data_IF_654503969861
#
_entry.id   IF_654503969861
#
_cell.length_a   1.000
_cell.length_b   1.000
_cell.length_c   1.000
_cell.angle_alpha   90.00
_cell.angle_beta   90.00
_cell.angle_gamma   90.00
#
_symmetry.space_group_name_H-M   'P 1'
#
loop_
_entity.id
_entity.type
_entity.pdbx_description
1 polymer ?
#
# COMPACT_ATOMS: atom_id res chain seq x y z
N UNK A 1 -6.33 35.00 0.83
CA UNK A 1 -5.49 34.82 -0.49
C UNK A 1 -4.47 34.37 -0.09
N UNK A 2 -3.86 33.61 -0.90
CA UNK A 2 -2.86 32.53 -1.34
C UNK A 2 -1.83 32.55 -0.29
N UNK A 3 -1.39 31.49 0.22
CA UNK A 3 0.09 30.88 1.24
C UNK A 3 1.17 31.42 -0.33
N UNK A 4 1.80 32.11 0.35
CA UNK A 4 3.46 33.34 -0.29
C UNK A 4 4.52 33.12 0.45
N UNK A 5 4.07 32.89 1.95
CA UNK A 5 5.57 32.39 2.48
C UNK A 5 6.05 30.87 2.51
N UNK A 6 7.50 31.12 2.19
CA UNK A 6 7.77 29.48 2.75
C UNK A 6 7.72 29.34 4.05
N UNK A 7 7.83 29.57 5.02
CA UNK A 7 7.80 29.73 6.68
C UNK A 7 6.29 29.53 7.10
N UNK A 8 5.35 29.27 6.33
CA UNK A 8 3.97 28.91 6.82
C UNK A 8 4.06 27.39 7.51
N UNK A 9 3.20 27.78 8.50
CA UNK A 9 3.57 26.14 9.57
C UNK A 9 2.78 25.19 8.66
N UNK A 10 1.70 25.20 7.96
CA UNK A 10 1.43 23.71 7.27
C UNK A 10 2.58 23.34 6.31
N UNK A 11 3.01 24.23 5.37
CA UNK A 11 4.09 24.02 4.34
C UNK A 11 5.33 23.12 5.21
N UNK A 12 5.32 23.81 6.44
CA UNK A 12 6.21 23.04 7.33
C UNK A 12 5.95 21.53 7.45
N UNK A 13 4.89 21.39 8.07
CA UNK A 13 4.28 20.04 8.59
C UNK A 13 3.96 19.08 7.27
N UNK A 14 3.68 19.71 6.00
CA UNK A 14 3.55 18.74 4.71
C UNK A 14 5.26 18.35 4.46
N UNK A 15 5.86 19.13 4.77
CA UNK A 15 7.26 18.97 4.53
C UNK A 15 8.33 17.58 5.45
N UNK A 16 7.80 18.02 6.27
CA UNK A 16 7.98 17.07 7.69
C UNK A 16 7.43 15.50 7.51
N UNK A 17 6.27 15.80 6.92
CA UNK A 17 5.94 13.91 6.41
C UNK A 17 6.28 13.20 5.25
N UNK A 18 7.55 14.08 4.64
CA UNK A 18 8.48 13.21 3.63
C UNK A 18 8.80 11.89 4.54
N UNK A 19 8.97 12.43 5.96
CA UNK A 19 10.09 11.35 6.72
C UNK A 19 8.96 10.62 7.28
N UNK A 20 9.07 8.98 7.55
CA UNK A 20 8.88 8.11 7.79
C UNK A 20 8.46 7.97 9.55
N UNK A 21 9.38 8.87 10.05
CA UNK A 21 9.58 9.23 11.65
C UNK A 21 8.33 10.24 12.00
N UNK A 22 8.39 11.51 10.92
CA UNK A 22 6.92 12.18 11.56
C UNK A 22 5.78 11.49 11.01
N UNK A 23 5.48 10.90 9.93
CA UNK A 23 4.27 10.18 9.88
C UNK A 23 4.00 9.39 11.00
N UNK A 24 4.63 8.45 11.67
CA UNK A 24 4.68 7.61 12.80
C UNK A 24 4.05 8.54 13.99
N UNK A 25 4.51 9.56 14.22
CA UNK A 25 4.35 10.42 15.02
C UNK A 25 3.38 11.10 15.52
N UNK A 26 2.73 11.88 14.43
CA UNK A 26 1.84 12.52 13.93
C UNK A 26 0.47 11.57 13.50
N UNK A 27 0.69 10.24 13.30
CA UNK A 27 -0.43 9.85 12.18
C UNK A 27 -1.40 10.33 11.59
N UNK A 28 -0.17 11.08 10.70
CA UNK A 28 -0.87 11.49 9.42
C UNK A 28 0.19 10.86 8.27
N UNK A 29 -0.51 11.24 6.82
CA UNK A 29 0.38 11.29 5.43
C UNK A 29 -0.06 12.48 4.41
N UNK A 30 0.79 12.26 3.61
CA UNK A 30 0.61 13.19 2.25
C UNK A 30 -0.35 12.44 1.26
N UNK A 31 -1.56 12.06 0.64
CA UNK A 31 -1.62 12.25 -1.12
C UNK A 31 -1.26 13.48 -1.36
N UNK A 32 -0.78 13.49 -2.98
CA UNK A 32 -0.81 14.22 -4.06
C UNK A 32 -1.36 13.97 -4.60
N UNK A 33 -2.45 14.98 -5.85
CA UNK A 33 -3.15 14.66 -7.42
C UNK A 33 -4.62 14.28 -6.79
N UNK A 34 -5.14 15.14 -7.74
CA UNK A 34 -6.43 15.32 -7.68
C UNK A 34 -7.00 13.81 -7.64
N UNK A 35 -6.65 12.58 -8.37
CA UNK A 35 -6.89 11.32 -8.77
C UNK A 35 -7.31 10.52 -7.22
N UNK A 36 -5.54 11.07 -6.65
CA UNK A 36 -5.92 10.19 -4.62
C UNK A 36 -7.31 11.29 -3.80
N UNK A 37 -6.88 12.37 -3.90
CA UNK A 37 -8.20 13.28 -3.68
C UNK A 37 -9.72 12.82 -3.35
N UNK A 38 -9.78 12.53 -5.14
CA UNK A 38 -11.10 12.17 -5.53
C UNK A 38 -11.43 10.91 -5.10
N UNK A 39 -10.54 9.89 -5.13
CA UNK A 39 -10.52 8.13 -4.61
C UNK A 39 -10.44 8.35 -3.03
N UNK A 40 -10.06 9.13 -2.03
CA UNK A 40 -10.27 9.45 -0.56
C UNK A 40 -12.08 10.06 -0.15
N UNK A 41 -12.14 11.00 -1.14
CA UNK A 41 -13.40 11.21 -0.82
C UNK A 41 -14.70 10.06 -1.35
N UNK A 42 -14.36 9.70 -2.46
CA UNK A 42 -14.97 8.59 -2.85
C UNK A 42 -15.43 7.21 -1.56
N UNK A 43 -14.21 6.83 -0.80
CA UNK A 43 -14.02 6.17 0.27
C UNK A 43 -14.35 6.93 1.41
N UNK A 44 -14.82 7.73 1.50
CA UNK A 44 -15.38 8.70 2.63
C UNK A 44 -14.26 9.15 3.52
N UNK A 45 -13.42 9.44 3.30
CA UNK A 45 -12.11 10.19 4.06
C UNK A 45 -12.15 11.66 3.92
N UNK A 46 -11.81 12.45 5.26
CA UNK A 46 -11.29 13.72 5.48
C UNK A 46 -10.35 14.30 6.02
N UNK A 47 -9.80 15.01 4.58
CA UNK A 47 -8.23 15.79 4.99
C UNK A 47 -8.24 16.58 6.02
N UNK A 48 -7.46 16.36 6.90
CA UNK A 48 -7.10 17.70 8.11
C UNK A 48 -6.29 18.88 7.06
N UNK A 49 -6.25 18.74 5.91
CA UNK A 49 -5.37 19.63 5.39
C UNK A 49 -5.57 19.60 3.84
N UNK A 50 -6.43 20.50 3.04
CA UNK A 50 -6.31 20.48 1.69
C UNK A 50 -5.97 21.71 1.24
N UNK A 51 -4.57 21.82 0.23
CA UNK A 51 -3.92 22.93 -0.57
C UNK A 51 -3.94 22.46 -1.99
N UNK A 52 -4.36 23.41 -2.66
CA UNK A 52 -4.42 23.46 -4.05
C UNK A 52 -3.29 24.56 -4.51
N UNK A 53 -3.25 24.44 -5.94
CA UNK A 53 -2.60 25.95 -6.80
C UNK A 53 -3.43 26.99 -6.83
N UNK A 54 -2.81 28.66 -6.78
CA UNK A 54 -3.13 29.34 -6.57
C UNK A 54 -3.79 29.44 -7.96
N UNK A 55 -5.05 30.07 -8.28
CA UNK A 55 -6.02 30.20 -9.18
C UNK A 55 -6.28 28.60 -10.61
N UNK A 56 -6.05 27.70 -9.49
CA UNK A 56 -6.73 26.33 -10.40
C UNK A 56 -8.06 26.43 -10.28
N UNK A 57 -8.81 26.95 -9.32
CA UNK A 57 -9.78 26.64 -9.04
C UNK A 57 -10.68 25.58 -8.55
N UNK A 58 -9.69 24.55 -7.58
CA UNK A 58 -9.44 23.83 -7.17
C UNK A 58 -9.81 23.43 -5.12
N UNK A 59 -10.71 22.66 -4.81
CA UNK A 59 -11.14 23.47 -3.39
C UNK A 59 -9.73 23.09 -2.58
N UNK A 60 -10.02 23.72 -1.43
CA UNK A 60 -8.36 23.94 -0.63
C UNK A 60 -7.91 25.27 -0.08
N UNK A 61 -7.25 25.56 0.55
CA UNK A 61 -6.22 26.66 0.65
C UNK A 61 -4.97 26.65 -0.23
N UNK A 62 -5.37 27.81 -1.13
CA UNK A 62 -4.65 28.50 -2.29
C UNK A 62 -3.01 28.65 -1.88
N UNK A 63 -2.04 27.78 -2.56
CA UNK A 63 -0.90 27.95 -2.49
C UNK A 63 0.07 28.57 -3.58
N UNK A 64 0.93 29.63 -3.08
CA UNK A 64 1.49 30.04 -4.95
C UNK A 64 2.30 28.59 -5.60
N UNK A 65 2.39 28.77 -7.01
CA UNK A 65 2.62 27.54 -7.45
C UNK A 65 4.03 27.16 -7.48
N UNK A 66 4.98 27.88 -7.06
CA UNK A 66 6.44 27.51 -6.66
C UNK A 66 6.87 26.83 -5.18
N UNK A 67 5.40 26.86 -4.22
CA UNK A 67 5.79 26.65 -3.21
C UNK A 67 5.52 25.54 -2.52
N UNK A 68 4.21 25.23 -3.75
CA UNK A 68 2.79 23.73 -4.09
C UNK A 68 4.43 22.91 -4.19
N UNK A 69 5.03 23.09 -5.49
CA UNK A 69 6.07 22.02 -5.58
C UNK A 69 6.92 21.81 -5.05
N UNK A 70 7.51 22.98 -4.73
CA UNK A 70 8.61 22.67 -3.15
C UNK A 70 7.98 21.75 -2.14
N UNK A 71 6.92 21.71 -1.59
CA UNK A 71 6.68 20.30 -0.36
C UNK A 71 5.79 19.94 -1.28
N UNK A 72 5.60 19.43 -2.46
CA UNK A 72 5.35 17.79 -2.81
C UNK A 72 6.32 17.44 -2.60
N UNK A 73 6.01 16.13 -2.09
CA UNK A 73 7.22 14.46 -1.40
C UNK A 73 7.71 14.21 -2.90
N UNK A 74 7.12 14.26 -3.65
CA UNK A 74 7.28 13.85 -5.19
C UNK A 74 8.32 14.33 -6.47
N UNK A 75 7.69 15.57 -6.05
CA UNK A 75 7.91 17.01 -7.17
C UNK A 75 7.21 16.72 -8.50
N UNK A 76 6.14 16.01 -8.21
CA UNK A 76 5.42 15.51 -9.80
C UNK A 76 4.96 16.73 -10.42
N UNK A 77 5.07 17.87 -9.76
CA UNK A 77 3.89 19.01 -10.36
C UNK A 77 2.37 19.00 -10.44
N UNK A 78 2.28 18.52 -9.46
CA UNK A 78 0.78 18.39 -8.54
C UNK A 78 0.22 19.50 -8.27
N UNK A 79 -1.19 19.86 -8.84
CA UNK A 79 -1.90 20.99 -8.63
C UNK A 79 -2.72 21.24 -6.97
N UNK A 80 -2.68 19.80 -6.52
CA UNK A 80 -3.36 19.69 -5.06
C UNK A 80 -2.83 18.52 -4.45
N UNK A 81 -2.82 18.89 -3.14
CA UNK A 81 -2.38 17.86 -2.33
C UNK A 81 -3.21 18.13 -0.44
N UNK A 82 -2.91 16.74 0.07
CA UNK A 82 -4.27 16.63 1.19
C UNK A 82 -3.17 16.28 2.06
N UNK A 83 -3.35 16.08 3.01
CA UNK A 83 -2.88 15.32 4.72
C UNK A 83 -4.00 14.32 4.97
N UNK A 84 -3.98 13.94 4.75
CA UNK A 84 -4.62 12.45 5.67
C UNK A 84 -4.34 11.83 7.16
N UNK A 85 -5.42 11.42 7.62
CA UNK A 85 -5.09 10.58 9.04
C UNK A 85 -4.80 8.77 8.81
N UNK A 86 -3.58 8.53 9.16
CA UNK A 86 -3.39 7.03 9.35
C UNK A 86 -4.71 6.58 9.67
N UNK A 87 -5.04 4.79 8.76
CA UNK A 87 -5.58 4.45 9.49
C UNK A 87 -5.52 3.12 9.14
N UNK A 88 -5.43 2.46 10.30
CA UNK A 88 -4.22 0.81 10.53
C UNK A 88 -5.87 -0.13 11.05
N UNK A 89 -6.22 -0.86 10.46
CA UNK A 89 -6.95 -1.91 10.87
C UNK A 89 -6.36 -2.55 12.02
N UNK A 90 -7.65 -3.24 12.83
CA UNK A 90 -7.01 -4.00 14.24
C UNK A 90 -6.26 -5.55 14.17
N UNK A 91 -6.97 -5.92 13.16
CA UNK A 91 -6.46 -7.42 12.61
C UNK A 91 -6.77 -7.43 11.05
N UNK A 92 -6.01 -8.22 10.68
CA UNK A 92 -6.22 -8.61 8.80
C UNK A 92 -7.58 -9.48 9.03
N UNK A 93 -7.75 -9.51 7.81
CA UNK A 93 -9.57 -10.13 7.72
C UNK A 93 -9.86 -10.08 6.45
N UNK A 94 -10.98 -11.30 5.85
CA UNK A 94 -11.50 -10.88 4.99
C UNK A 94 -11.25 -12.96 4.02
N UNK A 95 -11.80 -12.97 3.09
CA UNK A 95 -11.62 -14.95 2.74
C UNK A 95 -10.35 -14.58 1.88
N UNK A 96 -9.83 -13.72 1.39
CA UNK A 96 -8.65 -13.47 1.03
C UNK A 96 -7.87 -12.08 2.01
N UNK A 97 -6.38 -12.51 1.74
CA UNK A 97 -5.48 -12.12 2.44
C UNK A 97 -4.41 -11.95 1.64
N UNK A 98 -3.29 -10.92 1.27
CA UNK A 98 -2.13 -10.63 1.35
C UNK A 98 -0.82 -10.11 1.84
N UNK A 99 -0.37 -10.97 3.07
CA UNK A 99 1.08 -10.60 3.27
C UNK A 99 2.21 -10.27 3.32
N UNK A 100 2.77 -9.44 2.83
CA UNK A 100 3.85 -8.46 2.91
C UNK A 100 5.08 -8.79 3.78
N UNK A 101 6.35 -9.54 3.38
CA UNK A 101 7.33 -10.08 4.48
C UNK A 101 8.48 -9.22 3.68
N UNK A 102 9.00 -8.46 4.36
CA UNK A 102 10.16 -7.49 4.30
C UNK A 102 10.18 -6.87 2.89
N UNK A 103 9.09 -6.90 1.84
CA UNK A 103 8.94 -6.30 0.60
C UNK A 103 9.53 -4.53 0.92
N UNK A 104 10.69 -4.15 0.57
CA UNK A 104 11.03 -2.71 1.03
C UNK A 104 10.88 -1.68 0.28
N UNK A 105 10.36 -1.95 -1.40
CA UNK A 105 10.14 -1.16 -2.26
C UNK A 105 8.99 -0.47 -2.15
N UNK A 106 8.56 0.67 -1.59
CA UNK A 106 7.12 1.44 -0.95
C UNK A 106 6.11 0.99 -2.86
N UNK A 107 6.89 1.34 -4.02
CA UNK A 107 6.07 0.94 -5.16
C UNK A 107 5.49 -0.58 -5.08
N UNK A 108 5.75 -1.55 -4.92
CA UNK A 108 5.57 -2.76 -4.52
C UNK A 108 4.28 -2.98 -3.60
N UNK A 109 4.70 -2.20 -2.73
CA UNK A 109 3.86 -2.43 -1.58
C UNK A 109 2.36 -1.32 -1.93
N UNK A 110 2.84 -0.36 -2.32
CA UNK A 110 1.40 0.46 -3.63
C UNK A 110 0.40 -0.61 -4.32
N UNK A 111 1.51 -0.75 -5.12
CA UNK A 111 0.89 -1.72 -6.56
C UNK A 111 0.28 -2.98 -5.55
N UNK A 112 0.65 -3.62 -4.75
CA UNK A 112 0.04 -4.72 -4.41
C UNK A 112 -1.54 -4.29 -3.23
N UNK A 113 -1.32 -3.64 -3.17
CA UNK A 113 -2.70 -2.68 -2.44
C UNK A 113 -3.64 -1.97 -3.50
N UNK A 114 -3.39 -1.81 -4.88
CA UNK A 114 -4.15 -2.21 -5.95
C UNK A 114 -4.61 -3.04 -6.39
N UNK A 115 -3.41 -4.41 -6.98
CA UNK A 115 -4.30 -5.46 -6.95
C UNK A 115 -4.78 -5.87 -5.68
N UNK A 116 -5.06 -5.78 -4.34
CA UNK A 116 -5.73 -6.20 -3.76
C UNK A 116 -7.01 -5.98 -3.57
N UNK A 117 -7.57 -4.21 -4.05
CA UNK A 117 -8.49 -3.73 -4.24
C UNK A 117 -9.09 -4.30 -5.42
N UNK A 118 -8.50 -4.30 -6.73
CA UNK A 118 -8.71 -4.70 -8.11
C UNK A 118 -9.34 -6.63 -7.95
N UNK A 119 -8.86 -7.16 -7.52
CA UNK A 119 -9.23 -8.54 -7.20
C UNK A 119 -9.98 -8.92 -6.10
N UNK A 120 -10.82 -7.73 -4.71
CA UNK A 120 -11.15 -7.85 -3.79
C UNK A 120 -10.86 -8.46 -2.61
N UNK A 121 -9.40 -8.62 -2.16
CA UNK A 121 -8.96 -9.08 -1.32
C UNK A 121 -9.36 -8.45 -0.04
N UNK A 122 -9.96 -9.07 1.16
CA UNK A 122 -10.01 -7.98 2.54
C UNK A 122 -9.18 -7.42 3.22
N UNK A 123 -7.81 -7.54 3.01
CA UNK A 123 -7.14 -7.07 3.52
C UNK A 123 -5.40 -6.89 3.28
N UNK A 124 -4.26 -6.14 3.42
CA UNK A 124 -3.14 -6.24 3.33
C UNK A 124 -2.50 -6.13 4.29
N UNK A 125 -1.93 -7.29 4.73
CA UNK A 125 -0.95 -7.15 6.06
C UNK A 125 0.36 -7.01 5.90
N UNK A 126 0.89 -6.45 6.86
CA UNK A 126 2.57 -5.92 6.67
C UNK A 126 3.61 -6.53 7.49
N UNK A 127 4.20 -6.97 7.35
CA UNK A 127 5.12 -7.98 8.28
C UNK A 127 6.14 -6.92 8.99
N UNK A 128 7.24 -7.58 9.38
CA UNK A 128 8.82 -7.27 9.61
C UNK A 128 9.32 -6.63 8.59
N UNK A 129 9.70 -5.39 8.17
CA UNK A 129 10.92 -5.00 7.43
C UNK A 129 10.34 -4.65 5.99
N UNK A 130 8.85 -4.80 6.05
CA UNK A 130 7.85 -4.15 4.82
C UNK A 130 8.19 -2.38 5.08
N UNK A 131 7.88 -2.24 3.53
CA UNK A 131 8.31 -0.56 3.46
C UNK A 131 6.63 -0.11 4.01
N UNK A 132 6.62 1.41 4.41
CA UNK A 132 5.52 2.13 4.86
C UNK A 132 4.47 2.40 4.03
N UNK A 133 2.86 2.11 3.81
CA UNK A 133 2.42 1.96 2.90
C UNK A 133 1.74 3.29 2.93
N UNK A 134 2.02 4.51 4.29
CA UNK A 134 1.55 5.83 3.95
C UNK A 134 2.67 6.24 3.30
N UNK A 135 4.01 5.91 2.90
CA UNK A 135 4.89 6.70 2.19
C UNK A 135 4.64 7.11 0.73
N UNK A 136 5.00 8.58 0.43
CA UNK A 136 4.36 9.36 -0.74
C UNK A 136 4.35 8.16 -1.87
N UNK A 137 5.63 7.49 -1.73
CA UNK A 137 5.35 6.86 -3.10
C UNK A 137 4.71 5.51 -2.88
N UNK A 138 4.62 5.18 -1.90
CA UNK A 138 3.53 3.55 -2.09
C UNK A 138 1.93 4.13 -2.39
N UNK A 139 1.53 5.48 -1.52
CA UNK A 139 0.08 6.22 -1.85
C UNK A 139 -0.20 6.01 -3.14
N UNK A 140 1.29 6.93 -3.74
CA UNK A 140 0.85 6.94 -5.04
C UNK A 140 1.19 6.01 -6.19
N UNK A 141 1.64 4.93 -6.04
CA UNK A 141 1.51 3.54 -6.21
C UNK A 141 0.60 2.85 -6.07
N UNK A 142 -0.17 3.41 -5.59
CA UNK A 142 -1.41 2.29 -4.78
C UNK A 142 -2.50 2.83 -5.82
N UNK A 143 -2.78 4.20 -6.17
CA UNK A 143 -3.49 4.84 -7.24
C UNK A 143 -5.14 4.76 -6.70
N UNK A 144 -5.22 5.44 -5.11
CA UNK A 144 -6.00 5.26 -4.32
C UNK A 144 -6.67 3.90 -3.55
N UNK A 145 -5.69 2.65 -3.55
CA UNK A 145 -6.44 1.76 -3.20
C UNK A 145 -6.14 1.87 -1.70
N UNK A 146 -5.09 2.69 -0.99
CA UNK A 146 -4.69 2.83 0.39
C UNK A 146 -5.82 3.31 1.03
N UNK A 147 -7.12 4.05 0.03
CA UNK A 147 -8.50 4.59 0.76
C UNK A 147 -9.52 3.51 0.97
N UNK A 148 -9.09 2.19 0.52
CA UNK A 148 -10.16 1.71 0.14
C UNK A 148 -10.07 0.12 0.76
N UNK A 149 -8.41 -0.34 1.11
CA UNK A 149 -8.05 -1.19 1.41
C UNK A 149 -7.54 -1.51 2.98
N UNK A 150 -8.06 -2.43 3.68
CA UNK A 150 -7.57 -1.99 5.17
C UNK A 150 -5.98 -2.59 4.74
N UNK A 151 -5.32 -2.02 6.12
CA UNK A 151 -3.99 -1.99 6.15
C UNK A 151 -3.66 -2.56 7.36
N UNK A 152 -3.04 -3.52 7.63
CA UNK A 152 -2.88 -3.65 9.08
C UNK A 152 -1.33 -3.71 9.47
N UNK A 153 -0.71 -4.15 10.30
CA UNK A 153 0.88 -4.19 10.81
C UNK A 153 0.65 -5.80 11.49
N UNK A 154 1.33 -6.85 10.89
CA UNK A 154 1.11 -8.11 12.10
C UNK A 154 2.89 -8.75 12.40
N UNK A 155 3.05 -9.13 13.60
CA UNK A 155 4.55 -9.60 14.12
C UNK A 155 4.89 -10.69 13.68
N UNK A 156 3.69 -11.86 13.27
CA UNK A 156 3.90 -13.31 12.98
C UNK A 156 3.19 -13.73 12.25
N UNK A 157 3.43 -14.50 11.34
CA UNK A 157 2.45 -15.25 10.78
C UNK A 157 1.31 -15.78 11.26
N UNK A 158 1.28 -16.25 12.76
CA UNK A 158 -0.07 -17.16 13.08
C UNK A 158 -1.12 -15.62 13.34
N UNK A 159 -0.55 -14.46 12.95
CA UNK A 159 -1.90 -13.42 13.45
C UNK A 159 -2.60 -13.10 12.41
N UNK A 160 -2.18 -14.29 10.92
CA UNK A 160 -2.78 -13.84 9.43
C UNK A 160 -3.90 -14.85 9.40
N UNK A 161 -5.05 -14.81 9.27
CA UNK A 161 -6.56 -15.64 9.13
C UNK A 161 -6.27 -16.21 8.00
N UNK A 162 -7.17 -17.37 7.60
CA UNK A 162 -7.21 -18.27 7.24
C UNK A 162 -5.78 -19.89 6.77
N UNK A 163 -5.64 -20.24 5.53
CA UNK A 163 -4.67 -20.89 5.18
C UNK A 163 -3.76 -19.86 4.88
N UNK A 164 -2.11 -19.86 5.50
CA UNK A 164 -1.10 -19.31 4.58
C UNK A 164 -0.60 -20.05 3.89
N UNK A 165 -0.19 -19.36 2.68
CA UNK A 165 0.10 -20.19 1.72
C UNK A 165 1.67 -19.34 1.28
N UNK A 166 2.32 -19.90 1.91
CA UNK A 166 3.78 -19.27 1.11
C UNK A 166 4.30 -18.66 0.10
N UNK A 167 4.18 -17.95 -0.67
CA UNK A 167 4.71 -17.80 -2.43
C UNK A 167 6.10 -17.86 -2.54
N UNK A 168 6.83 -19.33 -2.92
CA UNK A 168 8.37 -19.60 -2.82
C UNK A 168 8.35 -19.58 -4.67
N UNK A 169 9.78 -19.51 -4.89
CA UNK A 169 9.72 -19.49 -6.27
C UNK A 169 10.04 -20.87 -7.07
N UNK A 170 9.92 -21.82 -6.10
CA UNK A 170 10.66 -23.09 -6.88
C UNK A 170 9.92 -24.32 -5.39
N UNK A 171 8.92 -23.76 -4.87
CA UNK A 171 8.87 -24.78 -3.78
C UNK A 171 7.45 -25.05 -3.11
N UNK A 172 7.16 -26.02 -3.22
CA UNK A 172 5.81 -26.41 -2.84
C UNK A 172 4.65 -26.70 -4.16
N UNK A 173 3.77 -26.97 -4.14
CA UNK A 173 2.72 -26.90 -5.29
C UNK A 173 2.76 -26.30 -6.38
N UNK A 174 2.15 -26.67 -7.77
CA UNK A 174 2.05 -25.44 -8.55
C UNK A 174 0.19 -23.93 -7.80
N UNK A 175 0.34 -22.96 -7.82
CA UNK A 175 -0.29 -22.15 -7.47
C UNK A 175 -1.67 -22.35 -7.52
N UNK A 176 -2.14 -22.82 -9.25
CA UNK A 176 -3.12 -23.07 -9.62
C UNK A 176 -3.90 -24.48 -9.10
N UNK A 177 -3.26 -25.38 -8.72
CA UNK A 177 -3.77 -26.62 -7.77
C UNK A 177 -3.70 -26.20 -6.23
N UNK A 178 -4.30 -25.34 -6.02
CA UNK A 178 -4.44 -24.93 -4.17
C UNK A 178 -5.81 -25.62 -4.28
N UNK A 179 -5.80 -25.35 -3.14
CA UNK A 179 -7.70 -25.78 -2.78
C UNK A 179 -8.34 -24.21 -2.33
N UNK A 180 -10.00 -24.04 -2.65
CA UNK A 180 -10.32 -23.24 -2.55
C UNK A 180 -10.56 -23.29 -0.91
N UNK A 181 -11.15 -21.34 -0.68
CA UNK A 181 -11.11 -21.19 1.00
C UNK A 181 -10.74 -20.03 1.30
N UNK A 182 -10.79 -19.77 2.27
CA UNK A 182 -9.98 -18.46 3.04
C UNK A 182 -8.28 -19.02 3.12
N UNK A 183 -7.82 -17.83 2.42
CA UNK A 183 -6.34 -17.70 2.16
C UNK A 183 -5.55 -16.70 2.82
N UNK A 184 -4.40 -16.85 2.98
CA UNK A 184 -3.44 -15.41 3.25
C UNK A 184 -2.63 -16.28 2.22
N UNK A 185 -2.25 -15.33 1.60
CA UNK A 185 -0.68 -15.66 0.43
C UNK A 185 0.16 -14.20 0.76
N UNK A 186 0.98 -15.37 1.62
CA UNK A 186 2.88 -14.47 2.04
C UNK A 186 3.62 -14.54 1.29
N UNK A 187 4.03 -13.14 0.76
CA UNK A 187 4.99 -12.85 -0.23
C UNK A 187 6.04 -12.31 0.27
N UNK A 188 7.39 -12.82 0.06
CA UNK A 188 8.48 -12.20 0.49
C UNK A 188 9.25 -10.95 -0.27
N UNK A 189 10.42 -10.47 0.34
CA UNK A 189 11.48 -9.82 -0.38
C UNK A 189 11.79 -9.67 -1.89
N UNK A 190 12.29 -8.98 -2.39
CA UNK A 190 12.55 -9.41 -4.10
C UNK A 190 13.45 -9.96 -4.06
N UNK A 191 14.51 -9.69 -3.38
CA UNK A 191 15.86 -10.85 -3.95
C UNK A 191 16.07 -11.78 -2.64
N UNK A 192 15.47 -11.48 -1.44
CA UNK A 192 15.62 -12.90 -0.50
C UNK A 192 14.58 -13.79 -0.35
N UNK A 193 13.16 -13.70 -1.25
CA UNK A 193 11.97 -14.13 -0.92
C UNK A 193 11.45 -14.25 0.32
N UNK A 194 10.74 -15.18 1.12
CA UNK A 194 10.61 -15.57 2.36
C UNK A 194 11.60 -16.13 2.85
N UNK A 195 11.97 -16.37 4.37
CA UNK A 195 13.13 -16.99 4.85
C UNK A 195 12.66 -18.09 5.17
N UNK A 196 13.25 -19.04 5.03
CA UNK A 196 12.83 -20.89 5.52
C UNK A 196 12.22 -21.02 6.89
N UNK A 197 12.34 -19.78 8.12
CA UNK A 197 11.56 -19.90 8.81
C UNK A 197 9.91 -19.07 8.70
N UNK A 198 9.89 -18.05 8.15
CA UNK A 198 8.79 -17.66 7.53
C UNK A 198 7.89 -19.05 6.64
N UNK A 199 9.03 -19.65 5.74
CA UNK A 199 8.15 -20.59 4.92
C UNK A 199 7.67 -21.55 5.45
N UNK A 200 8.19 -22.18 7.26
CA UNK A 200 7.43 -23.20 7.72
C UNK A 200 6.67 -22.98 8.64
N UNK A 201 6.49 -21.59 8.82
CA UNK A 201 5.64 -20.43 9.39
C UNK A 201 3.73 -21.06 8.56
N UNK A 202 4.10 -21.41 7.12
CA UNK A 202 2.91 -20.92 6.89
C UNK A 202 2.27 -22.45 6.82
N UNK A 203 1.21 -23.13 6.64
CA UNK A 203 0.74 -24.28 6.06
C UNK A 203 0.97 -25.00 4.83
N UNK A 204 1.32 -23.90 4.05
CA UNK A 204 2.02 -24.57 3.18
C UNK A 204 3.05 -24.01 1.86
N UNK A 205 3.57 -24.27 1.05
CA UNK A 205 4.09 -23.71 0.13
C UNK A 205 3.90 -23.86 -1.42
N UNK A 206 3.60 -22.54 -2.36
CA UNK A 206 3.06 -22.91 -3.43
C UNK A 206 3.87 -21.84 -4.19
N UNK A 207 4.13 -21.97 -5.32
CA UNK A 207 4.89 -21.47 -6.74
C UNK A 207 4.10 -20.90 -8.12
N UNK A 208 4.44 -20.08 -8.47
CA UNK A 208 3.91 -19.88 -10.04
C UNK A 208 4.72 -20.28 -10.73
N UNK A 209 4.51 -21.22 -11.93
CA UNK A 209 5.02 -21.80 -13.13
C UNK A 209 6.26 -20.96 -13.98
N UNK A 210 6.70 -20.57 -13.50
CA UNK A 210 7.97 -19.53 -14.42
C UNK A 210 9.05 -20.57 -15.28
N UNK A 211 9.45 -19.55 -15.96
CA UNK A 211 11.04 -20.01 -16.68
C UNK A 211 12.04 -19.25 -16.14
N UNK A 212 12.13 -17.68 -15.72
CA UNK A 212 12.82 -16.88 -14.87
C UNK A 212 13.23 -17.45 -13.48
N UNK A 213 14.13 -17.19 -12.99
CA UNK A 213 14.58 -17.47 -11.57
C UNK A 213 13.21 -16.55 -10.71
N UNK A 214 12.80 -15.30 -10.70
CA UNK A 214 12.36 -15.04 -10.23
C UNK A 214 11.18 -14.01 -10.73
N UNK A 215 10.15 -13.54 -10.01
CA UNK A 215 9.30 -12.35 -10.44
C UNK A 215 8.97 -11.26 -9.26
N UNK A 216 9.21 -9.94 -9.83
CA UNK A 216 8.87 -9.26 -8.86
C UNK A 216 7.38 -9.44 -7.70
N UNK A 217 8.00 -8.98 -6.44
CA UNK A 217 7.12 -9.39 -5.28
C UNK A 217 5.96 -8.71 -5.79
N UNK A 218 5.56 -7.47 -6.24
CA UNK A 218 4.24 -6.67 -6.89
C UNK A 218 3.62 -7.91 -7.68
N UNK A 219 4.31 -8.03 -8.78
CA UNK A 219 3.48 -9.26 -9.88
C UNK A 219 3.26 -10.32 -9.68
N UNK A 220 4.02 -11.34 -8.43
CA UNK A 220 3.56 -12.52 -7.70
C UNK A 220 2.09 -12.39 -7.22
N UNK A 221 2.23 -11.30 -6.26
CA UNK A 221 0.97 -11.14 -5.25
C UNK A 221 0.29 -10.66 -6.53
N UNK A 222 0.20 -9.97 -7.57
CA UNK A 222 -0.41 -10.09 -7.86
C UNK A 222 -1.17 -11.07 -8.81
N UNK A 223 -0.75 -12.11 -9.81
CA UNK A 223 -0.59 -13.64 -10.41
C UNK A 223 -1.39 -14.27 -8.67
N UNK A 224 -1.31 -14.18 -7.80
CA UNK A 224 -1.62 -15.38 -6.32
C UNK A 224 -2.80 -14.81 -6.29
N UNK A 225 -3.32 -13.40 -6.08
CA UNK A 225 -4.80 -12.85 -6.30
C UNK A 225 -5.26 -12.79 -6.94
N UNK A 226 -5.00 -13.26 -8.44
CA UNK A 226 -5.66 -13.39 -9.65
C UNK A 226 -6.20 -15.16 -9.28
N UNK A 227 -5.48 -15.44 -9.12
CA UNK A 227 -5.30 -17.39 -9.19
C UNK A 227 -6.40 -17.73 -7.96
N UNK A 228 -6.45 -17.37 -6.77
CA UNK A 228 -7.22 -17.63 -5.57
C UNK A 228 -8.71 -16.90 -5.44
N UNK A 229 -8.53 -15.68 -6.59
CA UNK A 229 -10.04 -15.15 -6.61
C UNK A 229 -10.41 -15.64 -7.55
N UNK A 230 -9.93 -16.09 -9.22
CA UNK A 230 -10.54 -16.26 -10.28
C UNK A 230 -11.96 -18.05 -9.68
N UNK A 231 -11.55 -18.90 -8.86
CA UNK A 231 -12.17 -19.39 -9.09
C UNK A 231 -13.76 -19.37 -7.76
N UNK A 232 -13.69 -18.65 -7.19
CA UNK A 232 -14.66 -17.63 -6.25
C UNK A 232 -15.86 -17.07 -6.88
N UNK A 233 -15.54 -16.78 -8.60
CA UNK A 233 -16.36 -16.89 -9.06
C UNK A 233 -17.06 -17.49 -10.71
N UNK A 234 -17.09 -18.56 -10.02
CA UNK A 234 -17.39 -19.78 -10.57
C UNK A 234 -18.58 -20.04 -9.90
#
# INVERSE_FOLDING_TARGET
>A
MPITSPNNEQLKEVRKLAGRKWRDKTRTFVAEGEDLIAAAAAAGWRPELLLCEAGSGLAGEEVAPPLLRQVSPLGSGTRALAVYPQRWALAPAGPVCVALWGVNDPGNVGTVLRSALAFGAGSVALGPGTADPYGSKAVRASMGAIFAVPVVRVARVEELPGRKVALAARAGRALAELEHGEVTLVVGAERGGLSADIVAACDEAAHIPIRSESLNAAMAATIGLYEVTRVARA
#
